data_IF_500640930550
#
_entry.id   IF_500640930550
#
_cell.length_a   1.000
_cell.length_b   1.000
_cell.length_c   1.000
_cell.angle_alpha   90.00
_cell.angle_beta   90.00
_cell.angle_gamma   90.00
#
_symmetry.space_group_name_H-M   'P 1'
#
loop_
_entity.id
_entity.type
_entity.pdbx_description
1 polymer ?
#
# COMPACT_ATOMS: atom_id res chain seq x y z
N UNK A 1 42.45 7.19 79.57
CA UNK A 1 41.94 7.51 78.40
C UNK A 1 41.28 6.33 77.77
N UNK A 2 39.87 6.50 77.05
CA UNK A 2 39.68 5.42 76.42
C UNK A 2 39.55 5.75 74.68
N UNK A 3 39.87 5.55 73.73
CA UNK A 3 40.07 6.04 72.33
C UNK A 3 38.56 5.44 71.88
N UNK A 4 37.55 6.16 71.87
CA UNK A 4 36.60 5.36 71.36
C UNK A 4 36.68 5.66 69.68
N UNK A 5 36.66 4.30 69.32
CA UNK A 5 36.60 4.17 67.50
C UNK A 5 35.62 4.54 66.96
N UNK A 6 35.06 5.49 66.25
CA UNK A 6 33.86 5.86 65.57
C UNK A 6 33.42 5.18 64.95
N UNK A 7 32.57 4.26 64.57
CA UNK A 7 32.14 3.20 63.76
C UNK A 7 31.24 3.87 62.33
N UNK A 8 32.12 3.58 61.38
CA UNK A 8 31.92 4.47 59.90
C UNK A 8 30.10 4.00 60.10
N UNK A 9 29.53 4.94 59.38
CA UNK A 9 28.24 5.09 58.79
C UNK A 9 28.29 4.95 58.10
N UNK A 10 27.45 3.52 57.29
CA UNK A 10 27.11 3.07 55.95
C UNK A 10 26.04 4.47 55.13
N UNK A 11 27.07 4.74 54.65
CA UNK A 11 26.43 6.09 53.61
C UNK A 11 25.62 4.71 52.69
N UNK A 12 24.03 5.19 52.77
CA UNK A 12 23.04 4.50 52.36
C UNK A 12 23.02 5.68 50.65
N UNK A 13 24.08 4.66 49.97
CA UNK A 13 23.80 4.56 48.40
C UNK A 13 22.29 4.41 47.72
N UNK A 14 21.54 5.59 47.06
CA UNK A 14 19.93 5.28 47.00
C UNK A 14 19.94 4.01 45.65
N UNK A 15 19.19 3.37 45.44
CA UNK A 15 19.75 2.42 44.72
C UNK A 15 18.96 2.88 43.24
N UNK A 16 18.19 3.84 43.35
CA UNK A 16 17.77 4.19 42.12
C UNK A 16 19.28 5.08 41.09
N UNK A 17 20.30 4.61 41.40
CA UNK A 17 20.92 6.03 40.53
C UNK A 17 21.50 4.76 39.68
N UNK A 18 21.84 3.53 40.52
CA UNK A 18 22.30 1.84 39.17
C UNK A 18 20.86 1.77 38.13
N UNK A 19 19.72 2.12 38.49
CA UNK A 19 18.84 1.75 37.73
C UNK A 19 18.69 2.76 36.65
N UNK A 20 18.83 4.09 36.81
CA UNK A 20 18.80 5.20 35.89
C UNK A 20 19.86 4.40 34.21
N UNK A 21 20.78 3.89 35.06
CA UNK A 21 21.49 3.65 33.56
C UNK A 21 20.73 2.31 33.04
N UNK A 22 20.22 1.68 33.17
CA UNK A 22 19.76 0.47 32.52
C UNK A 22 18.43 1.23 31.95
N UNK A 23 17.62 2.40 32.53
CA UNK A 23 16.71 2.88 31.26
C UNK A 23 17.50 3.73 30.10
N UNK A 24 18.36 4.43 30.66
CA UNK A 24 19.43 5.37 29.45
C UNK A 24 19.41 4.34 28.48
N UNK A 25 19.96 2.99 28.72
CA UNK A 25 20.67 2.05 28.13
C UNK A 25 19.64 1.31 27.00
N UNK A 26 18.44 0.85 27.57
CA UNK A 26 17.40 0.87 27.32
C UNK A 26 16.60 2.09 26.02
N UNK A 27 16.15 2.89 26.32
CA UNK A 27 16.19 4.20 25.68
C UNK A 27 17.24 4.11 24.40
N UNK A 28 18.54 4.16 24.85
CA UNK A 28 19.86 4.27 23.76
C UNK A 28 19.36 3.06 22.50
N UNK A 29 19.39 1.89 23.23
CA UNK A 29 19.17 0.46 22.25
C UNK A 29 17.97 0.85 21.65
N UNK A 30 16.77 1.38 21.91
CA UNK A 30 15.48 1.36 21.10
C UNK A 30 15.47 2.66 20.61
N UNK A 31 16.26 3.96 20.62
CA UNK A 31 16.11 5.24 19.89
C UNK A 31 17.32 4.77 18.92
N UNK A 32 18.45 4.13 19.02
CA UNK A 32 19.92 3.70 17.90
C UNK A 32 18.97 2.49 17.00
N UNK A 33 18.33 1.60 18.00
CA UNK A 33 17.76 0.62 17.25
C UNK A 33 17.00 0.99 16.13
N UNK A 34 15.85 1.65 16.51
CA UNK A 34 14.57 2.59 15.79
C UNK A 34 15.43 3.20 14.53
N UNK A 35 16.55 3.47 14.82
CA UNK A 35 17.23 4.61 13.88
C UNK A 35 18.17 4.16 12.87
N UNK A 36 19.02 3.24 13.44
CA UNK A 36 20.21 2.56 12.57
C UNK A 36 19.70 1.16 12.14
N UNK A 37 18.95 0.10 12.49
CA UNK A 37 18.31 -0.91 12.23
C UNK A 37 17.91 -0.18 10.72
N UNK A 38 17.85 -0.44 9.98
CA UNK A 38 17.05 -0.12 8.72
C UNK A 38 16.10 -0.57 8.75
N UNK A 39 14.93 0.32 8.90
CA UNK A 39 13.65 -0.20 9.49
C UNK A 39 12.77 -1.06 8.39
N UNK A 40 13.08 -2.83 9.12
CA UNK A 40 13.12 -3.67 8.29
C UNK A 40 13.75 -3.52 6.39
N UNK A 41 14.87 -4.93 6.37
CA UNK A 41 14.81 -4.57 4.90
C UNK A 41 14.25 -5.09 4.02
N UNK A 42 12.92 -4.82 4.52
CA UNK A 42 11.52 -5.13 3.21
C UNK A 42 11.65 -3.66 2.42
N UNK A 43 13.22 -3.57 1.99
CA UNK A 43 12.57 -2.38 0.83
C UNK A 43 12.04 -3.28 -0.29
N UNK A 44 11.68 -2.28 -1.35
CA UNK A 44 10.24 -2.48 -2.78
C UNK A 44 11.48 -3.87 -3.08
N UNK A 45 12.32 -4.38 -3.14
CA UNK A 45 12.96 -5.11 -3.84
C UNK A 45 13.07 -6.70 -3.64
N UNK A 46 11.81 -6.89 -1.70
CA UNK A 46 11.96 -8.10 -1.20
C UNK A 46 10.69 -8.51 -1.92
N UNK A 47 9.47 -7.90 -2.33
CA UNK A 47 8.08 -8.22 -2.61
C UNK A 47 7.90 -8.93 -3.80
N UNK A 48 8.58 -8.81 -4.72
CA UNK A 48 9.39 -8.60 -6.14
C UNK A 48 10.14 -9.46 -6.61
N UNK A 49 11.09 -9.71 -5.71
CA UNK A 49 12.71 -10.11 -5.91
C UNK A 49 12.55 -11.64 -6.14
N UNK A 50 11.42 -12.90 -5.54
CA UNK A 50 10.95 -13.92 -5.90
C UNK A 50 9.82 -14.09 -6.99
N UNK A 51 10.06 -13.35 -7.96
CA UNK A 51 8.79 -13.48 -9.02
C UNK A 51 10.03 -14.70 -9.74
N UNK A 52 8.83 -15.88 -9.86
CA UNK A 52 9.61 -17.29 -10.57
C UNK A 52 9.49 -16.60 -12.38
N UNK A 53 10.31 -17.08 -12.62
CA UNK A 53 9.92 -17.20 -14.22
C UNK A 53 9.13 -17.09 -15.35
N UNK A 54 8.16 -18.48 -14.60
CA UNK A 54 6.57 -18.19 -15.23
C UNK A 54 5.87 -16.72 -15.30
N UNK A 55 5.96 -16.48 -14.00
CA UNK A 55 4.90 -15.33 -13.46
C UNK A 55 5.81 -13.89 -14.11
N UNK A 56 7.22 -14.07 -14.05
CA UNK A 56 7.83 -12.74 -15.03
C UNK A 56 7.25 -12.60 -16.54
N UNK A 57 7.47 -14.38 -17.16
CA UNK A 57 6.63 -14.39 -18.97
C UNK A 57 5.08 -13.69 -18.66
N UNK A 58 4.28 -14.16 -17.88
CA UNK A 58 3.07 -13.63 -17.89
C UNK A 58 2.77 -12.15 -17.21
N UNK A 59 3.70 -11.48 -18.15
CA UNK A 59 3.15 -10.13 -18.29
C UNK A 59 1.63 -9.92 -18.54
N UNK A 60 1.05 -8.99 -17.85
CA UNK A 60 -0.28 -8.06 -17.86
C UNK A 60 -0.18 -6.94 -19.21
N UNK A 61 -0.37 -7.37 -20.48
CA UNK A 61 -0.81 -6.18 -21.44
C UNK A 61 -1.24 -5.15 -21.16
N UNK A 62 -1.02 -3.98 -21.35
CA UNK A 62 -2.03 -2.61 -20.93
C UNK A 62 -1.91 -1.73 -22.40
N UNK A 63 -2.85 -1.29 -22.86
CA UNK A 63 -3.20 -0.70 -23.93
C UNK A 63 -2.81 0.37 -24.19
N UNK A 64 -2.78 1.40 -22.95
CA UNK A 64 -1.97 2.85 -22.89
C UNK A 64 -1.68 3.13 -21.27
N UNK A 65 -0.40 3.64 -21.16
CA UNK A 65 -0.30 4.31 -19.92
C UNK A 65 -0.69 5.33 -19.88
N UNK A 66 -1.29 5.54 -19.15
CA UNK A 66 -2.17 6.87 -18.65
C UNK A 66 -1.18 7.88 -18.18
N UNK A 67 -1.73 9.21 -17.81
CA UNK A 67 -1.17 10.39 -17.25
C UNK A 67 -2.24 11.36 -17.32
N UNK A 68 -2.27 12.60 -16.53
CA UNK A 68 -3.12 12.91 -16.15
C UNK A 68 -3.63 13.93 -17.35
N UNK A 69 -2.18 14.33 -18.55
CA UNK A 69 -3.15 14.60 -19.46
C UNK A 69 -4.01 14.01 -20.71
N UNK A 70 -3.83 12.58 -20.75
CA UNK A 70 -4.82 11.24 -21.25
C UNK A 70 -5.57 11.22 -20.24
N UNK A 71 -6.11 11.09 -19.19
CA UNK A 71 -7.00 10.31 -18.10
C UNK A 71 -6.99 11.58 -16.47
N UNK A 72 -7.07 12.42 -16.87
CA UNK A 72 -7.60 12.78 -15.36
C UNK A 72 -7.77 12.74 -14.35
N UNK A 73 -7.35 12.07 -13.26
CA UNK A 73 -7.94 11.85 -12.13
C UNK A 73 -9.05 12.84 -11.71
N UNK A 74 -10.12 11.95 -11.49
CA UNK A 74 -11.78 12.65 -11.17
C UNK A 74 -12.24 11.92 -9.73
N UNK A 75 -11.78 12.19 -8.57
CA UNK A 75 -12.58 11.55 -7.69
C UNK A 75 -13.76 11.67 -7.56
N UNK A 76 -14.36 10.38 -7.06
CA UNK A 76 -16.38 10.08 -7.27
C UNK A 76 -16.89 10.83 -6.97
N UNK A 77 -16.40 11.28 -5.44
CA UNK A 77 -17.37 12.13 -4.58
C UNK A 77 -16.79 13.22 -4.41
N UNK A 78 -15.53 12.97 -3.37
CA UNK A 78 -14.70 13.98 -2.59
C UNK A 78 -13.31 13.95 -3.14
N UNK A 79 -13.03 15.47 -3.22
CA UNK A 79 -11.78 16.03 -3.59
C UNK A 79 -11.11 16.25 -2.28
N UNK A 80 -10.59 14.85 -1.50
CA UNK A 80 -9.67 15.47 -0.30
C UNK A 80 -8.17 16.48 -0.58
N UNK A 81 -7.88 17.15 0.02
CA UNK A 81 -6.86 18.11 -0.39
C UNK A 81 -5.37 17.22 -0.13
N UNK A 82 -5.58 16.26 0.05
CA UNK A 82 -4.36 15.01 -0.63
C UNK A 82 -4.33 14.87 -1.79
N UNK A 83 -5.70 14.69 -1.98
CA UNK A 83 -5.33 14.26 -3.64
C UNK A 83 -4.77 15.52 -4.73
N UNK A 84 -4.89 16.42 -4.51
CA UNK A 84 -3.86 17.77 -5.14
C UNK A 84 -2.16 17.18 -5.13
N UNK A 85 -2.07 16.83 -3.86
CA UNK A 85 -0.34 16.15 -3.87
C UNK A 85 -0.42 15.04 -4.48
N UNK A 86 -0.92 13.89 -4.17
CA UNK A 86 -0.85 12.72 -4.80
C UNK A 86 -0.91 12.55 -6.08
N UNK A 87 -1.62 13.46 -7.10
CA UNK A 87 -1.83 13.90 -8.45
C UNK A 87 -0.56 14.63 -9.07
N UNK A 88 -0.04 15.58 -7.99
CA UNK A 88 1.36 16.14 -8.50
C UNK A 88 2.47 15.16 -8.24
N UNK A 89 2.42 13.90 -7.30
CA UNK A 89 3.68 13.17 -6.85
C UNK A 89 3.43 12.32 -7.70
N UNK A 90 2.44 11.55 -8.04
CA UNK A 90 2.24 10.82 -9.51
C UNK A 90 1.95 11.72 -10.33
N UNK A 91 2.49 11.59 -11.54
CA UNK A 91 1.75 12.90 -12.64
C UNK A 91 1.47 11.29 -13.64
N UNK A 92 1.65 10.42 -13.08
CA UNK A 92 1.42 8.90 -14.51
C UNK A 92 1.35 8.12 -14.04
N UNK A 93 1.15 7.00 -14.84
CA UNK A 93 1.50 5.45 -14.66
C UNK A 93 2.50 4.79 -14.11
N UNK A 94 3.41 5.57 -14.78
CA UNK A 94 5.16 4.72 -14.59
C UNK A 94 5.56 5.63 -13.36
N UNK A 95 5.19 6.81 -12.36
CA UNK A 95 5.54 6.95 -11.29
C UNK A 95 5.27 6.42 -9.93
N UNK A 96 4.09 5.30 -10.48
CA UNK A 96 3.92 4.70 -8.80
C UNK A 96 4.23 3.28 -9.33
N UNK A 97 5.34 2.60 -10.25
CA UNK A 97 5.79 1.31 -10.31
C UNK A 97 7.10 1.55 -9.38
N UNK A 98 7.27 0.14 -9.41
CA UNK A 98 9.20 0.44 -8.96
C UNK A 98 10.32 0.82 -9.80
N UNK A 99 11.03 1.44 -9.30
CA UNK A 99 12.17 2.17 -9.63
C UNK A 99 13.33 1.41 -11.22
N UNK A 100 13.16 0.60 -10.76
CA UNK A 100 13.76 -1.01 -12.27
C UNK A 100 12.53 -0.80 -13.22
N UNK A 101 11.51 -0.36 -13.32
CA UNK A 101 10.11 -0.35 -14.26
C UNK A 101 9.65 0.49 -14.71
N UNK A 102 10.46 2.03 -14.23
CA UNK A 102 9.56 3.24 -14.71
C UNK A 102 10.31 4.01 -15.91
N UNK A 103 11.47 3.66 -16.05
CA UNK A 103 12.58 4.06 -17.59
C UNK A 103 12.31 3.18 -18.20
N UNK A 104 11.84 1.70 -18.65
CA UNK A 104 11.54 0.72 -19.16
C UNK A 104 10.62 1.19 -20.84
N UNK A 105 11.07 1.01 -21.74
CA UNK A 105 10.17 1.22 -22.74
C UNK A 105 8.57 0.49 -22.68
N UNK A 106 8.44 -1.17 -22.03
CA UNK A 106 7.64 -1.89 -21.75
C UNK A 106 7.72 -2.25 -20.25
N UNK A 107 7.18 -1.34 -19.63
CA UNK A 107 7.25 -1.13 -18.02
C UNK A 107 6.69 -2.51 -17.57
N UNK A 108 6.67 -3.50 -16.68
CA UNK A 108 5.86 -4.10 -15.74
C UNK A 108 4.91 -3.60 -14.97
N UNK A 109 3.42 -3.05 -15.57
CA UNK A 109 2.66 -2.84 -14.46
C UNK A 109 2.11 -3.22 -13.20
N UNK A 110 2.66 -4.22 -12.99
CA UNK A 110 2.49 -5.44 -11.58
C UNK A 110 3.11 -5.03 -10.34
N UNK A 111 4.32 -4.50 -11.06
CA UNK A 111 5.59 -4.09 -9.87
C UNK A 111 5.12 -2.58 -9.70
N UNK A 112 4.11 -2.56 -8.38
CA UNK A 112 3.93 -1.51 -8.00
C UNK A 112 5.14 -0.43 -7.10
N UNK A 113 5.18 0.45 -6.96
CA UNK A 113 6.18 0.44 -5.70
C UNK A 113 5.18 1.21 -4.81
N UNK A 114 4.71 0.19 -3.78
CA UNK A 114 3.94 0.37 -2.68
C UNK A 114 4.58 1.41 -1.47
N UNK A 115 5.81 0.86 -1.53
CA UNK A 115 6.59 1.66 -0.24
C UNK A 115 6.81 3.41 -0.82
N UNK A 116 6.75 3.95 -2.17
CA UNK A 116 6.53 5.42 -2.24
C UNK A 116 5.05 5.52 -2.14
N UNK A 117 4.09 4.80 -3.04
CA UNK A 117 2.51 4.89 -2.48
C UNK A 117 2.17 5.36 -0.96
N UNK A 118 2.71 3.91 0.30
CA UNK A 118 2.46 4.15 1.35
C UNK A 118 2.94 4.96 1.94
N UNK A 119 4.53 5.99 1.55
CA UNK A 119 5.20 6.81 2.31
C UNK A 119 5.30 6.58 3.85
N UNK A 120 6.20 5.63 4.35
CA UNK A 120 7.04 5.32 5.74
C UNK A 120 6.63 7.04 6.57
N UNK A 121 5.74 6.90 7.47
CA UNK A 121 5.80 7.94 8.37
C UNK A 121 4.22 9.06 8.13
N UNK A 122 3.47 9.27 6.46
CA UNK A 122 2.47 9.87 6.26
C UNK A 122 1.45 9.56 7.47
N UNK A 123 0.58 10.45 8.15
CA UNK A 123 -1.06 10.24 8.81
C UNK A 123 -1.56 9.70 7.63
N UNK A 124 -2.25 8.39 8.30
CA UNK A 124 -3.49 7.74 7.46
C UNK A 124 -4.08 8.01 6.14
N UNK A 125 -4.65 8.91 6.15
CA UNK A 125 -5.02 9.76 5.18
C UNK A 125 -4.35 10.32 3.76
N UNK A 126 -3.33 10.08 3.93
CA UNK A 126 -2.29 10.35 3.17
C UNK A 126 -2.06 8.88 2.14
N UNK A 127 -2.42 8.21 2.39
CA UNK A 127 -1.91 6.80 2.00
C UNK A 127 -3.25 6.14 0.82
N UNK A 128 -4.19 6.88 1.49
CA UNK A 128 -5.50 6.19 0.41
C UNK A 128 -5.32 7.25 -0.50
N UNK A 129 -5.24 8.37 -0.43
CA UNK A 129 -5.36 9.33 -1.74
C UNK A 129 -4.56 8.74 -2.81
N UNK A 130 -2.86 8.44 -2.53
CA UNK A 130 -1.97 8.08 -2.92
C UNK A 130 -2.12 7.13 -4.14
N UNK A 131 -2.59 6.24 -3.26
CA UNK A 131 -2.83 5.05 -4.05
C UNK A 131 -4.27 4.53 -4.94
N UNK A 132 -5.55 5.66 -4.81
CA UNK A 132 -6.72 5.43 -5.20
C UNK A 132 -5.90 6.23 -6.91
N UNK A 133 -5.19 7.53 -6.52
CA UNK A 133 -4.22 7.83 -8.10
C UNK A 133 -3.82 7.20 -8.87
N UNK A 134 -2.21 6.27 -8.00
CA UNK A 134 -2.08 5.29 -8.70
C UNK A 134 -3.02 4.56 -9.46
N UNK A 135 -4.09 3.63 -8.58
CA UNK A 135 -4.89 2.54 -9.17
C UNK A 135 -5.05 3.11 -10.34
N UNK A 136 -6.20 4.24 -10.52
CA UNK A 136 -6.94 5.02 -11.38
C UNK A 136 -5.81 4.98 -12.63
N UNK A 137 -4.81 5.17 -12.47
CA UNK A 137 -3.86 5.51 -13.06
C UNK A 137 -3.59 4.58 -14.06
N UNK A 138 -3.25 3.29 -13.47
CA UNK A 138 -2.68 1.99 -13.77
C UNK A 138 -3.91 1.56 -14.56
N UNK A 139 -5.47 1.56 -13.94
CA UNK A 139 -6.57 1.11 -14.35
C UNK A 139 -7.25 1.60 -15.60
N UNK A 140 -7.00 2.58 -15.94
CA UNK A 140 -7.77 3.79 -16.58
C UNK A 140 -7.24 3.42 -18.44
N UNK A 141 -6.04 3.03 -18.31
CA UNK A 141 -5.46 2.23 -19.66
C UNK A 141 -5.73 0.65 -20.22
N UNK A 142 -6.56 -0.04 -19.08
CA UNK A 142 -6.42 -1.60 -18.88
C UNK A 142 -8.43 -1.57 -19.62
N UNK A 143 -8.77 -2.92 -20.25
CA UNK A 143 -9.97 -3.42 -19.98
C UNK A 143 -10.27 -4.06 -18.53
N UNK A 144 -11.68 -4.20 -18.24
CA UNK A 144 -11.77 -4.41 -17.31
C UNK A 144 -11.33 -6.47 -16.67
N UNK A 145 -11.01 -7.24 -18.22
CA UNK A 145 -10.96 -8.45 -18.13
C UNK A 145 -9.11 -8.63 -17.48
N UNK A 146 -8.07 -7.49 -17.90
CA UNK A 146 -7.02 -6.97 -17.44
C UNK A 146 -6.63 -6.32 -16.15
N UNK A 147 -7.61 -5.85 -15.75
CA UNK A 147 -7.79 -5.53 -14.51
C UNK A 147 -8.29 -6.52 -13.08
N UNK A 148 -9.27 -7.49 -13.67
CA UNK A 148 -9.41 -8.38 -12.79
C UNK A 148 -8.21 -9.39 -13.18
N UNK A 149 -7.18 -9.83 -14.04
CA UNK A 149 -5.81 -10.45 -14.12
C UNK A 149 -4.50 -9.41 -13.02
N UNK A 150 -4.99 -8.34 -12.94
CA UNK A 150 -4.06 -7.21 -12.39
C UNK A 150 -4.27 -7.61 -11.02
N UNK A 151 -5.63 -7.70 -10.50
CA UNK A 151 -6.20 -7.80 -9.56
C UNK A 151 -5.72 -9.26 -8.64
N UNK A 152 -6.17 -10.29 -9.74
CA UNK A 152 -5.42 -11.93 -9.11
C UNK A 152 -4.15 -11.91 -9.17
N UNK A 153 -3.42 -11.12 -9.52
CA UNK A 153 -1.64 -11.33 -9.51
C UNK A 153 -1.51 -10.73 -8.11
N UNK A 154 -2.44 -9.46 -7.82
CA UNK A 154 -2.47 -8.90 -6.35
C UNK A 154 -2.73 -10.07 -5.40
N UNK A 155 -3.41 -11.21 -5.57
CA UNK A 155 -3.98 -12.18 -4.28
C UNK A 155 -5.18 -11.70 -4.42
N UNK A 156 -5.79 -10.35 -5.01
CA UNK A 156 -7.40 -10.22 -4.88
C UNK A 156 -8.28 -11.58 -5.38
N UNK A 157 -9.69 -11.50 -4.71
CA UNK A 157 -10.59 -12.75 -5.29
C UNK A 157 -11.19 -11.75 -6.66
N UNK A 158 -11.40 -11.83 -7.49
CA UNK A 158 -12.31 -11.08 -8.31
C UNK A 158 -13.32 -11.92 -8.69
N UNK A 159 -14.56 -10.98 -8.27
CA UNK A 159 -15.91 -11.62 -8.53
C UNK A 159 -16.03 -11.35 -10.14
N UNK A 160 -16.98 -12.03 -11.06
CA UNK A 160 -17.17 -11.81 -12.69
C UNK A 160 -17.53 -10.48 -12.52
N UNK A 161 -17.27 -9.72 -13.85
CA UNK A 161 -17.74 -8.35 -14.36
C UNK A 161 -19.45 -8.40 -13.97
N UNK A 162 -20.00 -7.56 -12.98
CA UNK A 162 -21.76 -7.26 -12.83
C UNK A 162 -21.67 -6.17 -13.89
N UNK A 163 -22.76 -6.28 -14.45
CA UNK A 163 -23.59 -5.05 -15.45
C UNK A 163 -24.64 -4.42 -14.18
N UNK A 164 -24.57 -3.18 -14.08
CA UNK A 164 -25.72 -2.86 -13.08
C UNK A 164 -26.85 -1.81 -14.00
N UNK A 165 -28.02 -1.35 -13.95
CA UNK A 165 -28.75 -0.43 -14.44
C UNK A 165 -28.27 0.96 -13.81
N UNK A 166 -28.05 1.71 -14.78
CA UNK A 166 -27.57 3.59 -13.90
C UNK A 166 -28.82 3.86 -12.86
N UNK A 167 -27.79 4.29 -11.73
CA UNK A 167 -28.46 5.22 -10.96
C UNK A 167 -28.20 6.68 -11.16
N UNK A 168 -27.17 7.09 -11.93
CA UNK A 168 -27.29 8.22 -12.36
C UNK A 168 -27.90 8.16 -14.29
N UNK A 169 -28.61 9.06 -14.68
CA UNK A 169 -29.02 9.55 -15.91
C UNK A 169 -28.02 9.89 -16.95
N UNK A 170 -26.77 9.64 -16.89
CA UNK A 170 -26.12 10.52 -18.09
C UNK A 170 -25.28 9.80 -18.52
N UNK A 171 -24.73 8.29 -17.81
CA UNK A 171 -23.96 7.45 -18.42
C UNK A 171 -24.24 5.81 -19.43
N UNK A 172 -25.59 5.49 -19.14
CA UNK A 172 -26.26 3.99 -19.80
C UNK A 172 -26.11 3.50 -18.32
N UNK A 173 -25.38 2.35 -18.81
CA UNK A 173 -24.98 1.13 -17.33
C UNK A 173 -23.37 1.01 -17.20
N UNK A 174 -23.57 0.90 -15.99
CA UNK A 174 -21.42 0.70 -15.35
C UNK A 174 -21.46 -0.72 -15.42
N UNK A 175 -20.08 -1.42 -15.43
CA UNK A 175 -19.73 -2.25 -14.69
C UNK A 175 -19.18 -2.06 -13.85
N UNK A 176 -19.50 -2.95 -12.75
CA UNK A 176 -18.70 -3.06 -11.46
C UNK A 176 -18.36 -4.48 -11.60
N UNK A 177 -16.54 -4.11 -11.15
CA UNK A 177 -15.60 -5.12 -10.93
C UNK A 177 -15.37 -5.29 -9.06
N UNK A 178 -16.42 -5.67 -8.38
CA UNK A 178 -15.74 -6.38 -6.85
C UNK A 178 -15.08 -7.14 -6.95
N UNK A 179 -13.44 -6.61 -6.44
CA UNK A 179 -12.39 -7.24 -5.74
C UNK A 179 -12.54 -7.19 -4.44
N UNK A 180 -12.45 -8.54 -3.77
CA UNK A 180 -12.72 -8.94 -2.42
C UNK A 180 -11.33 -9.66 -1.90
N UNK A 181 -10.90 -9.14 -0.22
CA UNK A 181 -9.90 -9.48 0.12
C UNK A 181 -10.73 -10.79 1.21
N UNK A 182 -12.31 -11.44 0.69
CA UNK A 182 -12.79 -12.15 1.66
C UNK A 182 -12.26 -13.64 1.33
N UNK A 183 -10.69 -13.71 2.21
CA UNK A 183 -10.38 -15.14 3.09
C UNK A 183 -11.76 -16.18 2.85
N UNK A 184 -11.22 -16.72 1.71
CA UNK A 184 -11.80 -18.05 1.75
C UNK A 184 -11.00 -18.84 0.30
N UNK A 185 -9.74 -19.67 0.43
CA UNK A 185 -9.51 -20.65 -0.29
C UNK A 185 -8.93 -19.96 -1.92
N UNK A 186 -7.50 -20.02 -1.70
CA UNK A 186 -6.44 -20.68 -2.57
C UNK A 186 -5.31 -20.08 -1.95
N UNK A 187 -4.42 -21.34 -1.42
CA UNK A 187 -2.85 -21.11 -1.34
C UNK A 187 -2.50 -19.97 -2.04
N UNK A 188 -2.41 -18.76 -1.31
CA UNK A 188 -1.14 -17.58 -2.12
C UNK A 188 0.12 -18.44 -1.97
N UNK A 189 0.68 -18.30 -2.94
CA UNK A 189 2.03 -19.05 -2.60
C UNK A 189 3.39 -17.91 -2.66
N UNK A 190 2.50 -16.98 -1.90
CA UNK A 190 3.30 -15.91 -1.44
C UNK A 190 3.48 -16.15 -0.03
N UNK A 191 4.47 -16.13 0.81
CA UNK A 191 4.13 -16.46 2.47
C UNK A 191 3.20 -15.11 2.98
N UNK A 192 2.79 -15.82 3.78
CA UNK A 192 1.70 -14.97 4.52
C UNK A 192 2.27 -13.38 5.37
N UNK A 193 3.23 -14.06 5.97
CA UNK A 193 4.15 -12.79 6.36
C UNK A 193 4.54 -12.08 5.84
N UNK A 194 5.03 -11.74 4.23
CA UNK A 194 4.97 -10.41 3.33
C UNK A 194 3.76 -10.17 2.71
N UNK A 195 2.81 -10.69 3.33
CA UNK A 195 1.38 -9.99 2.34
C UNK A 195 0.55 -9.47 3.83
N UNK A 196 1.10 -9.83 4.74
CA UNK A 196 0.07 -9.00 5.98
C UNK A 196 0.91 -8.17 6.40
N UNK A 197 1.68 -7.60 6.52
CA UNK A 197 2.18 -6.30 7.38
C UNK A 197 2.49 -5.50 6.57
N UNK A 198 2.34 -5.11 5.45
CA UNK A 198 2.68 -3.91 4.46
C UNK A 198 0.93 -3.41 3.61
N UNK A 199 0.39 -4.46 3.14
CA UNK A 199 -0.74 -4.44 2.49
C UNK A 199 -1.99 -4.25 3.14
N UNK A 200 -1.67 -4.94 3.92
CA UNK A 200 -3.61 -5.68 5.02
C UNK A 200 -3.60 -4.46 5.93
N UNK A 201 -2.54 -3.56 6.37
CA UNK A 201 -3.10 -2.37 7.27
C UNK A 201 -3.40 -1.11 6.80
N UNK A 202 -2.66 -0.68 5.45
CA UNK A 202 -3.07 0.12 4.88
C UNK A 202 -4.05 0.40 4.03
N UNK A 203 -4.69 -0.44 2.93
CA UNK A 203 -5.49 -1.41 2.19
C UNK A 203 -6.62 -1.72 1.96
N UNK A 204 -6.65 -2.54 3.03
CA UNK A 204 -7.48 -4.13 3.08
C UNK A 204 -8.28 -3.84 4.61
N UNK A 205 -8.50 -2.56 4.96
CA UNK A 205 -9.31 -2.56 6.18
C UNK A 205 -11.01 -2.55 4.93
N UNK A 206 -10.98 -1.90 3.75
CA UNK A 206 -11.57 -1.86 2.85
C UNK A 206 -11.66 -4.12 2.50
N UNK A 207 -12.75 -4.31 2.67
CA UNK A 207 -13.15 -5.81 2.53
C UNK A 207 -13.33 -5.78 0.78
N UNK A 208 -13.64 -5.27 0.83
CA UNK A 208 -13.51 -5.14 -1.51
C UNK A 208 -13.49 -3.74 -1.93
N UNK A 209 -12.59 -3.84 -3.15
CA UNK A 209 -12.78 -2.70 -4.15
C UNK A 209 -13.73 -2.71 -5.01
N UNK A 210 -14.58 -1.64 -5.13
CA UNK A 210 -15.09 -1.11 -6.61
C UNK A 210 -15.21 -0.41 -7.63
N UNK A 211 -14.24 -1.43 -8.49
CA UNK A 211 -14.09 -0.26 -9.93
C UNK A 211 -15.13 -0.46 -11.04
N UNK A 212 -15.26 0.68 -10.95
CA UNK A 212 -16.40 1.11 -11.94
C UNK A 212 -16.05 1.46 -13.75
N UNK A 213 -16.59 0.80 -14.12
CA UNK A 213 -16.37 1.07 -16.05
C UNK A 213 -17.52 1.69 -16.62
N UNK A 214 -17.83 2.59 -17.86
CA UNK A 214 -18.85 2.69 -18.80
C UNK A 214 -18.88 1.95 -19.72
N UNK A 215 -20.09 1.88 -21.09
CA UNK A 215 -20.41 1.04 -21.77
C UNK A 215 -19.32 1.14 -22.79
N UNK A 216 -17.86 1.82 -23.08
CA UNK A 216 -16.97 2.19 -23.54
C UNK A 216 -15.72 1.41 -22.80
N UNK A 217 -16.22 1.20 -21.52
CA UNK A 217 -15.02 0.17 -20.76
C UNK A 217 -14.06 1.36 -20.47
N UNK A 218 -14.38 2.48 -20.24
CA UNK A 218 -13.88 3.97 -20.04
C UNK A 218 -13.58 3.74 -17.93
N UNK A 219 -13.06 4.06 -17.37
CA UNK A 219 -12.95 3.60 -15.97
C UNK A 219 -13.47 5.16 -15.33
N UNK A 220 -14.79 4.78 -14.77
CA UNK A 220 -15.55 5.70 -14.00
C UNK A 220 -14.88 6.44 -12.91
N UNK A 221 -14.76 5.28 -12.07
CA UNK A 221 -14.72 5.64 -10.46
C UNK A 221 -13.40 4.18 -9.78
N UNK A 222 -13.20 4.56 -8.74
CA UNK A 222 -12.87 3.52 -8.04
C UNK A 222 -13.28 3.82 -6.67
N UNK A 223 -13.85 2.96 -5.49
CA UNK A 223 -14.14 2.95 -4.62
C UNK A 223 -13.77 2.03 -3.70
N UNK A 224 -13.28 2.42 -2.51
CA UNK A 224 -13.24 1.23 -1.23
C UNK A 224 -14.11 1.16 -0.35
N UNK A 225 -14.85 0.32 0.50
CA UNK A 225 -15.67 -0.45 0.78
C UNK A 225 -15.06 -1.40 2.23
N UNK A 226 -15.64 -1.21 3.38
CA UNK A 226 -15.75 -2.05 3.87
C UNK A 226 -17.70 -2.64 4.37
N UNK A 227 -18.07 -3.95 3.63
CA UNK A 227 -19.24 -4.52 3.74
C UNK A 227 -19.99 -3.39 2.87
N UNK A 228 -20.72 -3.95 1.65
CA UNK A 228 -21.74 -4.05 0.90
C UNK A 228 -22.04 -5.63 0.90
N UNK A 229 -22.29 -6.35 1.79
CA UNK A 229 -23.50 -7.27 2.00
C UNK A 229 -24.06 -7.29 2.78
#
# INVERSE_FOLDING_TARGET
>A
MASGKAEPTKTFRPWWRKKRWIGLGLFAVWFTGNWFLPRFPFGPFTLYGDLTDELRAARIAYVTLSSEATHPFRPYRFRFPGYDRAVARFPDARSCLVKSERDKPDPDIRLIDWYAIGGFGLPWQGVTDTAEVCLFRLFAGMTPETVAKWLEFQGFNVYPLKRYPNVLPKTGYYYSLPGGFLTRNKESSLPWSLHSLFLFNYFFYSETINISYDEEYKLLSLSYGGNAL
#
